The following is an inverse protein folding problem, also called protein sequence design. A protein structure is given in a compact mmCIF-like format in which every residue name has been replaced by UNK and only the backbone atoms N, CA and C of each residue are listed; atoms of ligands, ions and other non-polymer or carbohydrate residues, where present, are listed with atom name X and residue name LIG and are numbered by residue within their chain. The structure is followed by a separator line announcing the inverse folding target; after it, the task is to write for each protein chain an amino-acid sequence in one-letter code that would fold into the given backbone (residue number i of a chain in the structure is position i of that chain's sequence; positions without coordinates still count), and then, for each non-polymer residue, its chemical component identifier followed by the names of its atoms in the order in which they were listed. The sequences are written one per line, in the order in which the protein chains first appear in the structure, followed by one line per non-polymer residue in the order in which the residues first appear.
data_IF_782274819455
#
_entry.id   IF_782274819455
#
_cell.length_a   1.000
_cell.length_b   1.000
_cell.length_c   1.000
_cell.angle_alpha   90.00
_cell.angle_beta   90.00
_cell.angle_gamma   90.00
#
_symmetry.space_group_name_H-M   'P 1'
#
loop_
_entity.id
_entity.type
_entity.pdbx_description
1 polymer ?
#
# COMPACT_ATOMS: atom_id res chain seq x y z
N UNK A 1 -11.98 11.33 10.34
CA UNK A 1 -12.72 10.57 10.86
C UNK A 1 -12.90 8.85 11.11
N UNK A 2 -12.94 8.05 12.04
CA UNK A 2 -13.21 6.69 12.19
C UNK A 2 -14.58 6.16 12.59
N UNK A 3 -15.55 5.14 11.53
CA UNK A 3 -16.62 5.09 11.30
C UNK A 3 -16.86 3.77 11.63
N UNK A 4 -17.51 3.31 12.16
CA UNK A 4 -17.66 1.43 12.42
C UNK A 4 -18.86 1.17 11.71
N UNK A 5 -18.66 -0.14 11.17
CA UNK A 5 -20.11 -0.57 10.16
C UNK A 5 -19.51 -2.05 10.19
N UNK A 6 -20.58 -2.36 9.41
CA UNK A 6 -20.59 -4.37 9.55
C UNK A 6 -19.76 -4.83 8.56
N UNK A 7 -18.45 -5.36 8.88
CA UNK A 7 -17.13 -5.85 8.38
C UNK A 7 -17.93 -6.87 6.91
N UNK A 8 -17.24 -6.32 5.82
CA UNK A 8 -17.42 -6.79 4.87
C UNK A 8 -16.41 -7.47 4.04
N UNK A 9 -16.07 -8.89 4.28
CA UNK A 9 -15.07 -10.01 3.49
C UNK A 9 -14.88 -10.15 2.47
N UNK A 10 -16.08 -10.15 1.57
CA UNK A 10 -16.14 -9.53 0.19
C UNK A 10 -15.49 -8.92 -0.42
N UNK A 11 -15.78 -7.57 -0.19
CA UNK A 11 -15.35 -5.98 -0.76
C UNK A 11 -13.92 -6.06 0.13
N UNK A 12 -13.51 -6.58 1.33
CA UNK A 12 -11.75 -6.86 1.68
C UNK A 12 -11.30 -7.74 0.43
N UNK A 13 -11.54 -8.81 0.18
CA UNK A 13 -11.03 -9.62 -0.72
C UNK A 13 -11.01 -9.06 -2.13
N UNK A 14 -11.81 -8.42 -2.63
CA UNK A 14 -12.31 -7.04 -3.99
C UNK A 14 -11.04 -6.39 -3.96
N UNK A 15 -10.40 -5.27 -2.63
CA UNK A 15 -9.81 -4.19 -2.36
C UNK A 15 -8.34 -4.93 -2.35
N UNK A 16 -7.95 -6.26 -2.08
CA UNK A 16 -7.01 -6.90 -2.34
C UNK A 16 -6.30 -7.35 -3.62
N UNK A 17 -7.24 -7.89 -4.43
CA UNK A 17 -6.95 -8.03 -5.67
C UNK A 17 -6.80 -7.19 -6.45
N UNK A 18 -7.72 -5.88 -6.46
CA UNK A 18 -7.43 -4.84 -7.25
C UNK A 18 -5.87 -3.95 -6.57
N UNK A 19 -5.14 -4.07 -5.62
CA UNK A 19 -3.96 -3.61 -5.15
C UNK A 19 -3.15 -4.53 -5.74
N UNK A 20 -3.16 -6.21 -5.93
CA UNK A 20 -2.28 -6.58 -6.35
C UNK A 20 -2.32 -6.30 -8.34
N UNK A 21 -3.53 -5.90 -8.98
CA UNK A 21 -3.42 -5.53 -9.59
C UNK A 21 -2.57 -4.70 -10.38
N UNK A 22 -3.11 -3.64 -9.49
CA UNK A 22 -2.99 -2.25 -9.90
C UNK A 22 -1.16 -2.26 -9.37
N UNK A 23 -0.91 -2.87 -8.62
CA UNK A 23 0.73 -3.08 -8.75
C UNK A 23 1.33 -3.64 -9.63
N UNK A 24 1.09 -4.83 -9.98
CA UNK A 24 0.61 -5.50 -11.40
C UNK A 24 1.36 -4.78 -12.49
N UNK A 25 0.51 -4.14 -12.98
CA UNK A 25 0.47 -3.20 -13.63
C UNK A 25 1.87 -2.16 -13.30
N UNK A 26 1.96 -1.32 -12.07
CA UNK A 26 2.60 -0.51 -12.37
C UNK A 26 4.54 -1.14 -12.46
N UNK A 27 4.54 -2.21 -11.84
CA UNK A 27 5.59 -3.45 -11.93
C UNK A 27 6.58 -3.23 -13.63
N UNK A 28 5.24 -2.78 -13.97
CA UNK A 28 5.21 -3.19 -15.81
C UNK A 28 5.99 -1.77 -16.12
N UNK A 29 6.08 -0.78 -15.88
CA UNK A 29 6.04 0.46 -16.26
C UNK A 29 7.87 0.78 -16.33
N UNK A 30 7.82 1.83 -17.39
CA UNK A 30 9.80 2.56 -17.57
C UNK A 30 10.25 2.76 -16.38
N UNK A 31 10.82 2.81 -15.91
CA UNK A 31 11.52 3.59 -14.39
C UNK A 31 12.46 4.52 -15.13
N UNK A 32 11.52 5.94 -15.35
CA UNK A 32 12.45 7.52 -15.57
C UNK A 32 12.19 8.26 -14.67
N UNK A 33 12.79 9.40 -15.04
CA UNK A 33 12.64 10.74 -14.11
C UNK A 33 11.29 11.03 -14.40
N UNK A 34 10.72 11.04 -15.68
CA UNK A 34 8.99 11.68 -15.57
C UNK A 34 8.27 10.63 -15.02
N UNK A 35 8.52 9.10 -15.18
CA UNK A 35 7.89 8.57 -14.29
C UNK A 35 7.61 7.69 -12.76
N UNK A 36 8.53 8.59 -11.95
CA UNK A 36 9.28 8.43 -10.65
C UNK A 36 8.40 8.64 -9.84
N UNK A 37 7.14 10.03 -10.20
CA UNK A 37 6.52 9.80 -9.13
C UNK A 37 4.94 9.47 -9.41
N UNK A 38 4.87 8.84 -10.70
CA UNK A 38 3.38 8.37 -10.66
C UNK A 38 3.93 6.77 -10.68
N UNK A 39 5.28 5.99 -10.35
CA UNK A 39 5.35 4.88 -9.80
C UNK A 39 5.57 4.74 -8.72
N UNK A 40 5.95 5.86 -7.86
CA UNK A 40 5.79 6.07 -6.37
C UNK A 40 4.62 6.19 -5.91
N UNK A 41 3.56 7.14 -6.45
CA UNK A 41 2.17 6.96 -6.42
C UNK A 41 1.22 5.94 -6.20
N UNK A 42 1.76 4.61 -7.43
CA UNK A 42 0.66 3.69 -7.99
C UNK A 42 0.84 2.80 -6.49
N UNK A 43 2.33 2.72 -6.27
CA UNK A 43 2.29 2.06 -5.09
C UNK A 43 2.35 2.30 -3.75
N UNK A 44 2.61 3.51 -3.97
CA UNK A 44 1.54 3.93 -2.42
C UNK A 44 -0.17 3.80 -2.20
N UNK A 45 0.06 3.86 -3.55
CA UNK A 45 -2.13 3.30 -3.19
C UNK A 45 -2.21 1.75 -3.47
N UNK A 46 -1.05 1.28 -3.90
CA UNK A 46 -1.74 -0.20 -3.57
C UNK A 46 -1.07 -1.09 -2.47
N UNK A 47 -0.10 -0.44 -1.65
CA UNK A 47 -0.21 -0.89 0.17
C UNK A 47 -1.59 -0.39 0.45
N UNK A 48 -1.74 1.09 0.11
CA UNK A 48 -2.67 1.94 1.60
C UNK A 48 -4.40 0.82 1.01
N UNK A 49 -4.38 0.69 -0.50
CA UNK A 49 -5.54 -0.33 -0.55
C UNK A 49 -5.81 -1.68 -0.04
N UNK A 50 -4.58 -2.42 0.62
CA UNK A 50 -4.22 -3.36 1.65
C UNK A 50 -4.23 -3.37 2.87
N UNK A 51 -4.40 -1.76 3.23
CA UNK A 51 -4.24 -1.26 4.46
C UNK A 51 -5.94 -1.35 4.64
N UNK A 52 -6.46 -0.55 3.63
CA UNK A 52 -8.09 -0.58 3.63
C UNK A 52 -8.75 -1.78 3.47
N UNK A 53 -7.83 -2.74 2.97
CA UNK A 53 -9.14 -4.30 3.03
C UNK A 53 -8.95 -5.11 4.50
N UNK A 54 -7.74 -4.95 5.55
CA UNK A 54 -7.80 -5.04 6.53
C UNK A 54 -9.07 -4.26 7.27
N UNK A 55 -9.11 -2.59 7.36
CA UNK A 55 -10.03 -2.01 8.32
C UNK A 55 -11.30 -2.58 7.59
N UNK A 56 -11.56 -2.41 6.26
CA UNK A 56 -12.80 -3.44 5.67
C UNK A 56 -13.22 -4.95 6.11
N UNK A 57 -11.85 -5.70 6.44
CA UNK A 57 -12.41 -6.52 7.35
C UNK A 57 -12.58 -6.16 8.70
N UNK A 58 -12.59 -5.37 9.58
CA UNK A 58 -12.45 -5.13 10.82
C UNK A 58 -14.28 -4.76 10.81
N UNK A 59 -14.76 -4.29 9.32
CA UNK A 59 -15.87 -3.28 9.32
C UNK A 59 -15.40 -1.91 9.99
N UNK A 60 -14.08 -1.25 9.58
CA UNK A 60 -13.47 -0.10 10.15
C UNK A 60 -13.96 0.76 8.71
N UNK A 61 -14.31 2.04 8.75
CA UNK A 61 -13.71 3.22 7.85
C UNK A 61 -12.82 3.88 8.27
N UNK A 62 -11.99 5.00 7.43
CA UNK A 62 -11.27 5.83 8.08
C UNK A 62 -11.86 6.82 6.51
N UNK A 63 -11.31 8.50 7.03
CA UNK A 63 -10.95 9.10 5.84
C UNK A 63 -9.79 9.32 6.02
N UNK A 64 -8.55 8.81 6.81
CA UNK A 64 -7.02 9.13 7.12
C UNK A 64 -6.43 8.12 6.52
N UNK A 65 -5.52 8.45 5.27
CA UNK A 65 -5.11 7.62 4.65
C UNK A 65 -3.52 7.10 5.93
N UNK A 66 -3.27 7.61 7.01
CA UNK A 66 -2.66 7.14 7.66
C UNK A 66 -2.78 5.68 8.68
N UNK A 67 -4.33 5.31 8.74
CA UNK A 67 -4.72 4.39 9.64
C UNK A 67 -4.62 3.39 8.53
N UNK A 68 -4.87 3.05 7.16
CA UNK A 68 -4.66 1.75 6.47
C UNK A 68 -3.14 1.40 6.30
N UNK A 69 -2.22 2.83 6.51
CA UNK A 69 -0.95 2.12 6.52
C UNK A 69 0.00 1.64 8.12
N UNK A 70 -0.99 1.74 9.03
CA UNK A 70 -0.64 1.50 10.08
C UNK A 70 -0.67 0.50 10.53
N UNK A 71 -2.28 -0.40 9.51
CA UNK A 71 -2.85 -1.23 9.97
C UNK A 71 -1.50 -2.73 8.94
N UNK A 72 -0.85 -2.16 8.09
CA UNK A 72 -0.02 -2.94 7.33
C UNK A 72 1.10 -3.12 8.08
N UNK A 73 1.89 -1.80 8.91
CA UNK A 73 2.91 -1.49 9.67
C UNK A 73 3.02 -2.67 11.55
N UNK A 74 1.92 -3.37 11.44
CA UNK A 74 1.45 -3.75 12.78
C UNK A 74 0.95 -5.24 12.28
N UNK A 75 1.36 -5.38 10.90
CA UNK A 75 1.49 -7.10 10.86
C UNK A 75 2.60 -7.95 10.96
N UNK A 76 2.43 -8.69 12.23
CA UNK A 76 3.59 -9.88 12.64
C UNK A 76 3.94 -10.80 11.54
N UNK A 77 5.14 -10.03 10.67
CA UNK A 77 5.50 -10.87 9.70
C UNK A 77 6.71 -10.10 9.41
N UNK A 78 7.76 -11.34 9.28
CA UNK A 78 9.17 -11.14 8.64
C UNK A 78 9.57 -10.74 7.18
N UNK A 79 9.53 -9.49 7.11
CA UNK A 79 9.99 -9.05 5.84
C UNK A 79 11.10 -9.05 5.27
N UNK A 80 12.11 -8.70 4.32
CA UNK A 80 12.97 -8.74 3.40
C UNK A 80 13.51 -7.02 3.97
N UNK A 81 12.66 -6.30 4.27
CA UNK A 81 13.13 -4.63 4.60
C UNK A 81 11.75 -4.36 5.61
N UNK A 82 12.34 -3.58 6.78
CA UNK A 82 11.65 -2.85 7.59
C UNK A 82 10.01 -2.59 7.26
N UNK A 83 8.89 -2.76 7.67
CA UNK A 83 7.17 -2.67 7.14
C UNK A 83 7.11 -0.64 7.85
N UNK A 84 8.06 -0.30 8.55
CA UNK A 84 8.03 1.25 8.48
C UNK A 84 8.66 1.88 7.26
N UNK A 85 9.06 1.32 6.37
CA UNK A 85 9.26 1.85 5.32
C UNK A 85 8.18 2.25 4.87
N UNK A 86 6.78 1.64 4.92
CA UNK A 86 5.54 2.56 4.06
C UNK A 86 5.15 3.85 4.62
N UNK A 87 5.47 4.12 5.97
CA UNK A 87 5.65 5.72 6.41
C UNK A 87 6.17 6.48 5.75
N UNK A 88 7.31 6.29 5.64
CA UNK A 88 8.27 6.76 4.56
C UNK A 88 7.62 7.23 2.93
N UNK A 89 7.20 5.80 2.36
CA UNK A 89 6.51 6.25 1.16
C UNK A 89 5.02 7.09 1.10
N UNK A 90 4.37 6.84 2.34
CA UNK A 90 3.41 8.06 2.27
C UNK A 90 3.75 9.71 2.29
N UNK A 91 4.64 9.69 2.99
CA UNK A 91 5.65 10.68 2.90
C UNK A 91 5.89 11.67 2.01
N UNK A 92 6.26 10.74 0.77
CA UNK A 92 6.84 11.10 -0.37
C UNK A 92 5.64 10.86 -0.80
N UNK A 93 4.46 9.90 -1.32
CA UNK A 93 3.13 10.49 -2.13
C UNK A 93 2.62 11.88 -1.48
N UNK A 94 2.75 12.26 -0.38
CA UNK A 94 2.09 13.53 0.25
C UNK A 94 2.81 14.85 -0.42
N UNK A 95 4.11 14.42 -0.44
CA UNK A 95 5.16 15.34 -1.02
C UNK A 95 5.00 15.79 -2.60
N UNK A 96 4.86 14.47 -3.18
CA UNK A 96 4.64 14.27 -4.78
C UNK A 96 3.36 15.27 -5.03
N UNK A 97 2.01 15.05 -3.76
CA UNK A 97 0.35 15.15 -4.38
C UNK A 97 0.81 16.86 -4.17
N UNK A 98 1.44 17.53 -3.19
CA UNK A 98 0.74 18.48 -2.83
C UNK A 98 1.71 19.70 -2.65
N UNK A 99 2.89 19.32 -2.93
CA UNK A 99 3.96 20.47 -2.86
C UNK A 99 4.85 20.52 -3.57
N UNK A 100 4.47 19.75 -5.25
CA UNK A 100 5.21 20.12 -6.50
C UNK A 100 6.35 19.09 -6.35
N UNK A 101 6.93 18.47 -5.46
CA UNK A 101 8.07 17.23 -5.37
C UNK A 101 8.24 16.69 -6.49
N UNK A 102 9.36 16.44 -6.60
CA UNK A 102 9.38 15.78 -8.07
C UNK A 102 10.59 14.39 -7.59
N UNK A 103 10.24 13.71 -7.79
CA UNK A 103 11.22 12.28 -7.44
C UNK A 103 11.95 12.29 -8.04
N UNK A 104 13.33 11.31 -7.93
CA UNK A 104 14.29 11.03 -8.60
C UNK A 104 14.04 9.55 -9.15
N UNK A 105 14.66 9.30 -10.30
CA UNK A 105 14.50 8.23 -10.20
C UNK A 105 15.50 7.00 -9.27
N UNK A 106 15.95 7.80 -8.71
CA UNK A 106 17.09 7.00 -7.58
C UNK A 106 15.77 6.48 -6.23
N UNK A 107 15.22 6.98 -5.99
CA UNK A 107 14.04 7.07 -4.96
C UNK A 107 13.20 6.37 -5.93
N UNK A 108 12.61 6.72 -6.55
CA UNK A 108 11.42 5.62 -7.59
C UNK A 108 12.29 4.02 -7.16
N UNK A 109 13.43 3.73 -7.69
CA UNK A 109 14.25 2.73 -7.55
C UNK A 109 14.27 2.18 -6.01
N UNK A 110 14.58 2.53 -5.03
CA UNK A 110 14.06 2.34 -3.69
C UNK A 110 13.17 1.81 -3.17
N UNK A 111 11.78 2.30 -3.91
CA UNK A 111 10.64 2.24 -3.47
C UNK A 111 10.22 1.01 -4.76
N UNK A 112 10.76 1.18 -5.69
CA UNK A 112 10.29 -0.48 -6.66
C UNK A 112 10.89 -1.84 -6.19
N UNK A 113 12.34 -1.79 -5.45
CA UNK A 113 12.62 -2.42 -5.10
C UNK A 113 12.38 -3.58 -3.71
N UNK A 114 11.73 -1.86 -2.48
CA UNK A 114 10.40 -2.46 -1.31
C UNK A 114 9.70 -2.95 -2.24
N UNK A 115 8.94 -2.47 -3.11
CA UNK A 115 7.54 -3.39 -3.35
C UNK A 115 7.62 -5.01 -3.96
N UNK A 116 9.02 -4.91 -4.36
CA UNK A 116 9.56 -6.42 -5.57
C UNK A 116 9.44 -6.95 -4.07
N UNK A 117 10.34 -6.79 -3.40
CA UNK A 117 10.83 -7.82 -2.34
C UNK A 117 9.65 -8.33 -1.05
N UNK A 118 8.62 -7.20 -0.75
CA UNK A 118 7.97 -7.44 0.02
C UNK A 118 6.50 -7.68 0.16
N UNK A 119 5.95 -6.80 -1.32
CA UNK A 119 4.38 -6.69 -1.25
C UNK A 119 3.70 -8.58 -1.37
N UNK A 120 4.19 -9.25 -2.47
CA UNK A 120 3.68 -10.71 -2.29
C UNK A 120 3.43 -11.19 -0.90
N UNK A 121 4.58 -10.97 0.24
CA UNK A 121 4.50 -11.57 1.87
C UNK A 121 3.22 -10.48 2.31
N UNK A 122 3.06 -9.45 2.15
CA UNK A 122 2.12 -8.53 2.81
C UNK A 122 0.68 -8.90 2.34
N UNK A 123 0.42 -9.27 0.92
CA UNK A 123 -0.61 -9.47 0.11
C UNK A 123 -1.15 -10.50 0.76
N UNK A 124 -0.17 -12.14 1.29
CA UNK A 124 -1.03 -13.27 1.02
C UNK A 124 -0.92 -13.12 2.83
N UNK A 125 -0.50 -12.10 3.74
CA UNK A 125 -0.46 -12.31 4.68
C UNK A 125 -2.06 -11.38 5.09
N UNK A 126 -2.57 -10.34 4.40
CA UNK A 126 -3.73 -10.22 4.18
C UNK A 126 -4.93 -10.62 3.84
N UNK A 127 -4.19 -11.41 2.83
CA UNK A 127 -5.70 -12.40 2.48
C UNK A 127 -5.66 -13.77 3.29
N UNK A 128 -4.74 -14.36 4.49
CA UNK A 128 -4.81 -14.94 5.30
C UNK A 128 -5.71 -14.80 6.01
N UNK A 129 -5.51 -13.05 6.67
CA UNK A 129 -6.45 -12.67 8.08
C UNK A 129 -7.70 -12.75 7.43
N UNK A 130 -7.85 -12.28 6.46
CA UNK A 130 -8.93 -11.76 5.76
C UNK A 130 -10.28 -13.16 5.52
N UNK A 131 -9.68 -14.19 4.92
CA UNK A 131 -9.96 -15.54 4.96
C UNK A 131 -10.33 -15.81 6.25
N UNK A 132 -9.66 -15.96 7.14
CA UNK A 132 -9.71 -16.77 8.53
C UNK A 132 -10.28 -15.80 9.85
N UNK A 133 -10.58 -14.41 9.18
CA UNK A 133 -11.98 -13.55 10.33
C UNK A 133 -13.22 -13.92 9.42
#
# INVERSE_FOLDING_TARGET
MIRYKKPDKNKALSLSESAKSDLDFTLTLPLTEKSANTVIRNIYESFRMLGEALLTNKGIQSEDHVIPIRELINLDINTKRPLMFLDHLRKMRRNINYYGYMASKKEAGDVLDFARLNFDLIYRRVLDIIKRG
#
